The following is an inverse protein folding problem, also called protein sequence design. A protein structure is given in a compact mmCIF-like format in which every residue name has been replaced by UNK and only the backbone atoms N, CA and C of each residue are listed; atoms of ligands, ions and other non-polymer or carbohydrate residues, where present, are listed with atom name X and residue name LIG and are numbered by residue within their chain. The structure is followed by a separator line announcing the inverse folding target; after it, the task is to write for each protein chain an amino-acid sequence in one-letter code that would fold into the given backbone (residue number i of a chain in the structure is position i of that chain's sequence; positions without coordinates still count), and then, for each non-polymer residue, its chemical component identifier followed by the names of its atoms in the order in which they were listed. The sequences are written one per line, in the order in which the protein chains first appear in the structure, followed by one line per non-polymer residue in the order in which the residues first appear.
data_IF_533803466318
#
_entry.id   IF_533803466318
#
_cell.length_a   1.000
_cell.length_b   1.000
_cell.length_c   1.000
_cell.angle_alpha   90.00
_cell.angle_beta   90.00
_cell.angle_gamma   90.00
#
_symmetry.space_group_name_H-M   'P 1'
#
loop_
_entity.id
_entity.type
_entity.pdbx_description
1 polymer ?
#
# COMPACT_ATOMS: atom_id res chain seq x y z
N UNK A 1 -37.00 -54.75 -63.68
CA UNK A 1 -35.54 -54.49 -64.07
C UNK A 1 -35.13 -52.38 -63.67
N UNK A 2 -34.62 -52.53 -62.43
CA UNK A 2 -34.93 -51.88 -61.46
C UNK A 2 -33.95 -50.51 -62.42
N UNK A 3 -34.65 -49.38 -63.15
CA UNK A 3 -34.09 -49.01 -63.75
C UNK A 3 -33.47 -47.27 -63.07
N UNK A 4 -31.87 -47.43 -62.79
CA UNK A 4 -31.38 -46.36 -62.17
C UNK A 4 -30.18 -45.97 -63.20
N UNK A 5 -30.61 -44.50 -62.58
CA UNK A 5 -29.45 -43.54 -63.49
C UNK A 5 -27.74 -43.92 -63.42
N UNK A 6 -26.64 -43.89 -64.16
CA UNK A 6 -25.82 -43.77 -63.72
C UNK A 6 -24.84 -42.34 -63.29
N UNK A 7 -24.50 -42.32 -62.24
CA UNK A 7 -24.47 -40.96 -62.29
C UNK A 7 -22.76 -40.14 -62.24
N UNK A 8 -22.68 -39.19 -63.03
CA UNK A 8 -21.34 -38.58 -62.61
C UNK A 8 -20.30 -38.71 -61.47
N UNK A 9 -19.15 -38.60 -61.67
CA UNK A 9 -18.11 -38.88 -60.33
C UNK A 9 -18.92 -37.68 -59.31
N UNK A 10 -18.79 -37.98 -57.95
CA UNK A 10 -19.51 -37.27 -57.02
C UNK A 10 -20.89 -37.09 -57.06
N UNK A 11 -21.86 -37.71 -57.73
CA UNK A 11 -23.24 -37.61 -57.57
C UNK A 11 -24.05 -38.57 -57.43
N UNK A 12 -25.24 -39.11 -56.97
CA UNK A 12 -25.53 -40.43 -56.63
C UNK A 12 -27.30 -39.59 -56.69
N UNK A 13 -28.25 -41.05 -56.12
CA UNK A 13 -29.45 -40.76 -56.26
C UNK A 13 -30.17 -41.11 -57.53
N UNK A 14 -32.01 -41.78 -57.67
CA UNK A 14 -32.40 -41.55 -59.65
C UNK A 14 -32.20 -41.59 -60.04
N UNK A 15 -32.06 -39.60 -59.55
CA UNK A 15 -32.03 -38.23 -60.62
C UNK A 15 -30.60 -37.87 -60.80
N UNK A 16 -29.39 -38.40 -59.85
CA UNK A 16 -28.04 -37.87 -59.90
C UNK A 16 -27.81 -36.49 -59.61
N UNK A 17 -29.23 -36.12 -58.57
CA UNK A 17 -29.25 -34.81 -58.09
C UNK A 17 -28.43 -34.39 -56.54
N UNK A 18 -27.96 -35.41 -55.64
CA UNK A 18 -27.70 -36.08 -54.85
C UNK A 18 -25.81 -35.94 -55.02
N UNK A 19 -25.32 -35.29 -53.96
CA UNK A 19 -24.09 -35.35 -54.10
C UNK A 19 -23.98 -36.48 -53.52
N UNK A 20 -22.49 -37.66 -53.82
CA UNK A 20 -22.48 -39.24 -53.52
C UNK A 20 -21.40 -38.46 -52.08
N UNK A 21 -20.32 -37.47 -52.15
CA UNK A 21 -19.43 -37.05 -50.99
C UNK A 21 -19.32 -35.27 -51.63
N UNK A 22 -19.88 -34.37 -50.19
CA UNK A 22 -19.62 -33.33 -50.32
C UNK A 22 -18.37 -32.47 -50.38
N UNK A 23 -17.48 -33.17 -49.52
CA UNK A 23 -16.26 -32.42 -49.39
C UNK A 23 -14.98 -33.58 -49.69
N UNK A 24 -14.86 -34.34 -50.37
CA UNK A 24 -14.17 -35.80 -50.45
C UNK A 24 -14.26 -36.24 -52.15
N UNK A 25 -13.96 -37.26 -52.36
CA UNK A 25 -13.76 -38.08 -53.38
C UNK A 25 -14.56 -39.76 -52.61
N UNK A 26 -15.36 -40.15 -53.94
CA UNK A 26 -15.56 -41.71 -53.72
C UNK A 26 -14.34 -42.43 -54.09
N UNK A 27 -14.24 -43.46 -53.06
CA UNK A 27 -13.21 -44.02 -53.20
C UNK A 27 -13.73 -45.85 -53.29
N UNK A 28 -13.17 -46.75 -54.03
CA UNK A 28 -13.21 -48.21 -53.75
C UNK A 28 -12.33 -48.41 -53.00
N UNK A 29 -12.75 -49.52 -52.37
CA UNK A 29 -12.05 -50.36 -51.57
C UNK A 29 -11.50 -51.20 -52.83
N UNK A 30 -9.70 -51.15 -52.93
CA UNK A 30 -8.78 -51.85 -53.73
C UNK A 30 -8.65 -53.47 -53.14
N UNK A 31 -9.52 -54.01 -52.94
CA UNK A 31 -9.83 -55.10 -52.69
C UNK A 31 -10.11 -56.10 -54.00
N UNK A 32 -9.08 -56.42 -55.18
CA UNK A 32 -9.55 -57.49 -56.40
C UNK A 32 -9.67 -59.08 -55.97
N UNK A 33 -11.16 -58.83 -55.42
CA UNK A 33 -11.84 -59.97 -56.03
C UNK A 33 -13.49 -59.61 -57.01
N UNK A 34 -13.37 -60.65 -58.02
CA UNK A 34 -14.70 -60.46 -58.54
C UNK A 34 -15.41 -61.05 -57.60
N UNK A 35 -16.82 -60.81 -57.22
CA UNK A 35 -17.92 -61.22 -56.70
C UNK A 35 -18.13 -60.49 -55.03
N UNK A 36 -18.04 -59.36 -54.70
CA UNK A 36 -18.47 -59.13 -53.29
C UNK A 36 -19.05 -57.64 -53.66
N UNK A 37 -19.74 -57.57 -53.05
CA UNK A 37 -20.56 -55.75 -52.86
C UNK A 37 -19.50 -54.84 -53.14
N UNK A 38 -19.44 -54.20 -53.59
CA UNK A 38 -18.45 -52.79 -53.74
C UNK A 38 -18.78 -51.74 -52.71
N UNK A 39 -18.30 -51.80 -51.37
CA UNK A 39 -18.46 -50.82 -50.61
C UNK A 39 -17.81 -49.66 -50.33
N UNK A 40 -18.51 -48.56 -51.87
CA UNK A 40 -17.75 -47.27 -51.84
C UNK A 40 -18.08 -46.46 -50.16
N UNK A 41 -17.63 -45.89 -50.19
CA UNK A 41 -16.81 -44.81 -49.31
C UNK A 41 -16.41 -43.43 -49.20
N UNK A 42 -16.50 -42.36 -48.72
CA UNK A 42 -15.87 -41.11 -48.84
C UNK A 42 -14.80 -40.39 -48.59
N UNK A 43 -13.48 -40.76 -49.20
CA UNK A 43 -11.89 -40.09 -48.74
C UNK A 43 -12.03 -38.71 -48.94
N UNK A 44 -12.18 -38.73 -47.54
CA UNK A 44 -12.49 -36.78 -47.25
C UNK A 44 -11.44 -35.95 -47.42
N UNK A 45 -11.68 -34.87 -48.12
CA UNK A 45 -10.79 -33.47 -48.23
C UNK A 45 -9.78 -33.42 -46.51
N UNK A 46 -8.59 -32.83 -46.65
CA UNK A 46 -8.18 -32.61 -45.50
C UNK A 46 -9.28 -31.66 -44.66
N UNK A 47 -9.76 -31.66 -43.54
CA UNK A 47 -10.34 -30.92 -42.77
C UNK A 47 -11.61 -31.21 -42.91
N UNK A 48 -12.12 -32.25 -43.35
CA UNK A 48 -13.48 -32.76 -43.36
C UNK A 48 -13.57 -34.38 -43.09
N UNK A 49 -14.92 -34.70 -42.93
CA UNK A 49 -15.04 -35.95 -41.88
C UNK A 49 -16.78 -36.00 -41.91
N UNK A 50 -17.10 -37.04 -41.77
CA UNK A 50 -18.62 -37.48 -41.90
C UNK A 50 -18.74 -39.06 -43.22
N UNK A 51 -19.58 -39.13 -43.29
CA UNK A 51 -19.97 -40.32 -44.28
C UNK A 51 -19.96 -39.90 -45.68
N UNK A 52 -20.16 -38.80 -45.94
CA UNK A 52 -20.40 -38.22 -47.22
C UNK A 52 -19.37 -37.08 -46.99
N UNK A 53 -18.23 -36.62 -46.42
CA UNK A 53 -17.03 -35.39 -46.40
C UNK A 53 -17.97 -34.26 -45.86
N UNK A 54 -19.21 -34.53 -45.25
CA UNK A 54 -20.30 -32.99 -44.78
C UNK A 54 -19.82 -32.50 -43.82
N UNK A 55 -19.30 -32.91 -43.18
CA UNK A 55 -18.52 -31.87 -41.47
C UNK A 55 -17.35 -31.64 -41.69
N UNK A 56 -17.19 -30.21 -41.39
CA UNK A 56 -16.10 -29.79 -41.84
C UNK A 56 -15.19 -30.37 -40.15
N UNK A 57 -14.26 -30.63 -40.24
CA UNK A 57 -13.30 -30.93 -38.81
C UNK A 57 -13.30 -28.88 -38.33
N UNK A 58 -14.70 -28.95 -37.66
CA UNK A 58 -14.17 -27.39 -37.13
C UNK A 58 -13.38 -27.67 -35.59
N UNK A 59 -12.86 -28.68 -35.58
CA UNK A 59 -11.98 -29.19 -34.09
C UNK A 59 -10.69 -29.22 -34.60
N UNK A 60 -10.39 -27.27 -34.84
CA UNK A 60 -9.10 -26.84 -34.27
C UNK A 60 -8.95 -27.08 -32.72
N UNK A 61 -7.76 -28.22 -32.30
CA UNK A 61 -7.38 -27.63 -31.28
C UNK A 61 -7.10 -26.39 -30.51
N UNK A 62 -7.71 -26.50 -29.26
CA UNK A 62 -7.18 -24.67 -28.98
C UNK A 62 -5.93 -24.71 -28.62
N UNK A 63 -4.68 -23.64 -28.36
CA UNK A 63 -3.29 -23.71 -28.32
C UNK A 63 -2.54 -24.42 -27.33
N UNK A 64 -3.89 -25.24 -26.09
CA UNK A 64 -3.34 -26.08 -25.05
C UNK A 64 -3.95 -27.55 -25.08
N UNK A 65 -3.65 -27.74 -26.72
CA UNK A 65 -3.53 -29.26 -27.12
C UNK A 65 -3.19 -29.55 -28.42
N UNK A 66 -2.69 -30.69 -28.22
CA UNK A 66 -2.56 -31.26 -29.97
C UNK A 66 -3.31 -32.03 -30.71
N UNK A 67 -3.19 -31.50 -32.05
CA UNK A 67 -4.12 -32.54 -32.98
C UNK A 67 -3.25 -33.96 -32.87
N UNK A 68 -3.77 -35.39 -32.88
CA UNK A 68 -3.37 -36.84 -33.14
C UNK A 68 -4.24 -37.33 -33.63
N UNK A 69 -4.19 -37.72 -34.99
CA UNK A 69 -4.97 -38.76 -35.42
C UNK A 69 -6.27 -38.36 -35.34
N UNK A 70 -6.89 -36.97 -35.76
CA UNK A 70 -8.07 -36.06 -35.47
C UNK A 70 -8.76 -36.31 -34.67
N UNK A 71 -7.97 -36.28 -33.20
CA UNK A 71 -8.38 -36.30 -31.62
C UNK A 71 -7.61 -35.14 -30.95
N UNK A 72 -8.24 -34.62 -30.41
CA UNK A 72 -7.01 -33.43 -29.93
C UNK A 72 -6.86 -34.32 -28.15
N UNK A 73 -5.34 -33.98 -28.25
CA UNK A 73 -4.85 -34.57 -26.54
C UNK A 73 -4.38 -33.13 -25.92
N UNK A 74 -5.31 -33.39 -24.87
CA UNK A 74 -5.25 -31.71 -24.13
C UNK A 74 -4.00 -31.85 -23.22
N UNK A 75 -3.41 -30.27 -22.97
CA UNK A 75 -2.59 -29.95 -22.23
C UNK A 75 -2.87 -30.46 -20.60
N UNK A 76 -2.67 -30.50 -19.80
CA UNK A 76 -2.59 -31.07 -18.25
C UNK A 76 -3.89 -29.96 -17.74
N UNK A 77 -4.49 -30.26 -17.15
CA UNK A 77 -5.70 -29.55 -16.86
C UNK A 77 -6.63 -29.02 -17.82
N UNK A 78 -6.55 -29.22 -18.89
CA UNK A 78 -7.55 -29.00 -20.13
C UNK A 78 -8.44 -30.19 -20.94
N UNK A 79 -9.34 -30.04 -20.72
CA UNK A 79 -10.45 -30.66 -21.26
C UNK A 79 -11.35 -30.69 -22.44
N UNK A 80 -12.30 -31.69 -22.94
CA UNK A 80 -13.29 -31.35 -24.04
C UNK A 80 -12.64 -31.41 -25.24
N UNK A 81 -13.49 -31.92 -26.18
CA UNK A 81 -13.16 -32.03 -27.45
C UNK A 81 -12.29 -31.39 -28.68
N UNK A 82 -12.05 -29.65 -28.01
CA UNK A 82 -11.10 -28.83 -28.83
C UNK A 82 -10.35 -28.57 -27.48
N UNK A 83 -9.87 -28.76 -26.41
CA UNK A 83 -9.05 -28.47 -25.12
C UNK A 83 -9.56 -27.18 -24.86
N UNK A 84 -10.72 -26.58 -24.85
CA UNK A 84 -10.86 -25.15 -23.90
C UNK A 84 -11.65 -25.30 -22.95
N UNK A 85 -11.66 -26.36 -22.21
CA UNK A 85 -12.85 -26.93 -21.00
C UNK A 85 -11.55 -26.85 -19.85
N UNK A 86 -11.68 -26.42 -18.69
CA UNK A 86 -10.82 -26.49 -17.77
C UNK A 86 -11.36 -27.73 -16.52
N UNK A 87 -10.63 -28.39 -15.91
CA UNK A 87 -10.90 -29.16 -15.37
C UNK A 87 -10.74 -28.92 -13.52
N UNK A 88 -10.11 -27.56 -13.30
CA UNK A 88 -10.26 -27.26 -12.36
C UNK A 88 -10.54 -25.42 -12.03
N UNK A 89 -10.93 -25.03 -10.95
CA UNK A 89 -11.13 -23.65 -10.73
C UNK A 89 -10.58 -23.67 -9.29
N UNK A 90 -9.45 -22.62 -9.09
CA UNK A 90 -8.94 -22.37 -7.76
C UNK A 90 -9.74 -21.38 -7.51
N UNK A 91 -9.72 -20.27 -7.62
CA UNK A 91 -10.15 -19.03 -6.77
C UNK A 91 -11.60 -18.84 -8.15
N UNK A 92 -12.69 -19.63 -7.89
CA UNK A 92 -13.39 -19.44 -9.11
C UNK A 92 -14.47 -20.13 -9.25
N UNK A 93 -15.60 -20.08 -9.97
CA UNK A 93 -16.84 -20.86 -9.51
C UNK A 93 -16.93 -21.96 -11.61
N UNK A 94 -17.27 -23.36 -11.51
CA UNK A 94 -16.77 -23.69 -12.48
C UNK A 94 -18.65 -23.80 -13.58
N UNK A 95 -18.56 -22.95 -14.48
CA UNK A 95 -19.75 -23.20 -15.23
C UNK A 95 -19.27 -23.66 -16.87
N UNK A 96 -19.98 -24.40 -17.71
CA UNK A 96 -19.80 -24.59 -18.31
C UNK A 96 -18.39 -25.40 -18.73
N UNK A 97 -17.76 -26.08 -18.16
CA UNK A 97 -16.69 -26.50 -18.55
C UNK A 97 -15.07 -25.36 -18.24
N UNK A 98 -15.89 -24.08 -17.32
CA UNK A 98 -15.29 -22.65 -17.76
C UNK A 98 -14.80 -22.16 -16.33
N UNK A 99 -13.62 -21.75 -15.96
CA UNK A 99 -14.14 -20.84 -14.62
C UNK A 99 -14.35 -19.57 -14.41
N UNK A 100 -15.48 -19.18 -13.98
CA UNK A 100 -15.78 -17.79 -13.49
C UNK A 100 -14.60 -16.95 -12.15
N UNK A 101 -13.74 -16.45 -12.57
CA UNK A 101 -12.92 -16.24 -11.70
C UNK A 101 -13.94 -15.36 -10.29
N UNK A 102 -13.74 -15.33 -9.61
CA UNK A 102 -14.03 -14.55 -8.16
C UNK A 102 -13.07 -13.21 -8.15
N UNK A 103 -13.44 -12.29 -7.62
CA UNK A 103 -12.81 -11.45 -7.55
C UNK A 103 -11.72 -10.87 -6.99
N UNK A 104 -10.82 -10.20 -7.43
CA UNK A 104 -9.28 -10.40 -7.49
C UNK A 104 -8.05 -11.62 -8.10
N UNK A 105 -8.99 -12.07 -9.06
CA UNK A 105 -8.10 -13.94 -9.92
C UNK A 105 -8.67 -13.74 -10.78
N UNK A 106 -7.41 -14.19 -11.69
CA UNK A 106 -7.73 -14.00 -13.09
C UNK A 106 -7.18 -15.58 -13.42
N UNK A 107 -7.19 -16.17 -14.70
CA UNK A 107 -6.21 -17.00 -15.84
C UNK A 107 -7.43 -18.22 -15.91
N UNK A 108 -6.78 -18.92 -16.40
CA UNK A 108 -8.14 -20.08 -17.23
C UNK A 108 -8.28 -20.81 -15.74
N UNK A 109 -7.19 -20.86 -14.87
CA UNK A 109 -7.65 -21.80 -13.57
C UNK A 109 -7.92 -20.87 -12.19
N UNK A 110 -8.25 -19.50 -12.43
CA UNK A 110 -8.49 -18.42 -11.75
C UNK A 110 -7.04 -18.77 -10.14
N UNK A 111 -6.24 -18.61 -10.82
CA UNK A 111 -4.81 -18.76 -10.09
C UNK A 111 -3.73 -18.08 -9.83
N UNK A 112 -4.30 -16.51 -10.98
CA UNK A 112 -3.51 -15.55 -10.75
C UNK A 112 -4.09 -14.50 -10.24
N UNK A 113 -3.28 -14.54 -8.91
CA UNK A 113 -4.04 -12.81 -8.25
C UNK A 113 -3.45 -11.47 -8.94
N UNK A 114 -4.50 -10.72 -8.99
CA UNK A 114 -4.37 -8.68 -9.24
C UNK A 114 -3.79 -8.09 -8.20
N UNK A 115 -3.03 -7.82 -8.19
CA UNK A 115 -2.43 -6.37 -7.60
C UNK A 115 -3.57 -5.15 -7.52
N UNK A 116 -4.06 -4.75 -6.63
CA UNK A 116 -4.32 -3.56 -6.81
C UNK A 116 -3.10 -2.57 -6.51
N UNK A 117 -3.61 -1.20 -6.59
CA UNK A 117 -2.77 0.25 -6.29
C UNK A 117 -1.52 0.49 -7.18
N UNK A 118 -0.89 -0.14 -7.87
CA UNK A 118 0.11 -0.22 -8.39
C UNK A 118 1.35 -1.13 -7.56
N UNK A 119 0.49 -2.71 -6.85
CA UNK A 119 1.26 -3.81 -6.15
C UNK A 119 1.96 -4.64 -7.09
N UNK A 120 2.67 -5.20 -7.04
CA UNK A 120 3.61 -6.17 -7.43
C UNK A 120 3.63 -7.51 -7.16
N UNK A 121 3.47 -8.68 -8.19
CA UNK A 121 3.72 -9.90 -7.65
C UNK A 121 4.68 -10.66 -7.27
N UNK A 122 4.65 -11.83 -6.28
CA UNK A 122 5.60 -11.85 -5.55
C UNK A 122 6.15 -12.84 -6.45
N UNK A 123 6.77 -13.45 -6.88
CA UNK A 123 7.66 -14.21 -8.06
C UNK A 123 8.53 -15.43 -6.79
N UNK A 124 8.75 -15.17 -6.26
CA UNK A 124 9.40 -16.11 -5.30
C UNK A 124 7.74 -17.24 -4.70
N UNK A 125 6.71 -16.61 -4.33
CA UNK A 125 5.39 -17.09 -4.16
C UNK A 125 4.29 -17.90 -5.50
N UNK A 126 5.22 -17.45 -6.44
CA UNK A 126 4.62 -18.10 -8.08
C UNK A 126 3.38 -17.20 -8.41
N UNK A 127 3.55 -16.23 -8.15
CA UNK A 127 2.67 -14.76 -8.55
C UNK A 127 1.23 -15.35 -8.12
N UNK A 128 1.27 -15.70 -6.78
CA UNK A 128 0.18 -15.96 -6.43
C UNK A 128 -0.25 -14.69 -4.88
N UNK A 129 0.56 -14.09 -4.33
CA UNK A 129 0.70 -13.28 -3.52
C UNK A 129 0.87 -11.62 -3.84
N UNK A 130 0.81 -10.63 -3.66
CA UNK A 130 1.21 -9.50 -4.00
C UNK A 130 1.67 -8.51 -2.54
N UNK A 131 2.75 -7.98 -3.10
CA UNK A 131 3.63 -7.42 -2.33
C UNK A 131 3.03 -5.91 -2.71
N UNK A 132 2.49 -5.41 -1.56
CA UNK A 132 1.75 -4.42 -1.66
C UNK A 132 2.95 -2.81 -1.30
N UNK A 133 2.53 -1.65 -1.57
CA UNK A 133 3.28 -0.52 -1.62
C UNK A 133 3.26 -0.04 -0.25
N UNK A 134 3.65 0.56 0.59
CA UNK A 134 3.54 0.84 1.87
C UNK A 134 2.21 1.59 2.43
N UNK A 135 1.70 1.99 1.42
CA UNK A 135 0.80 2.77 2.23
C UNK A 135 -0.85 1.66 1.69
N UNK A 136 -0.96 0.96 1.21
CA UNK A 136 -1.69 0.08 1.21
C UNK A 136 -1.31 -1.53 1.78
N UNK A 137 -2.26 -2.23 2.16
CA UNK A 137 -2.48 -4.00 2.84
C UNK A 137 -3.43 -4.31 2.33
N UNK A 138 -3.87 -5.58 2.47
CA UNK A 138 -5.16 -6.90 2.58
C UNK A 138 -4.10 -7.90 0.73
N UNK A 139 -4.65 -9.06 0.86
CA UNK A 139 -4.40 -9.88 -0.39
C UNK A 139 -4.25 -9.60 -1.47
N UNK A 140 -4.63 -8.19 -1.84
CA UNK A 140 -4.69 -7.84 -3.35
C UNK A 140 -4.34 -6.58 -3.24
N UNK A 141 -3.82 -5.74 -2.10
CA UNK A 141 -3.31 -4.72 -2.08
C UNK A 141 -4.69 -3.18 -2.11
N UNK A 142 -5.85 -4.18 -1.40
CA UNK A 142 -7.05 -3.11 -1.87
C UNK A 142 -7.73 -2.51 -0.66
N UNK A 143 -6.83 -2.42 0.54
CA UNK A 143 -7.02 -1.78 1.84
C UNK A 143 -6.20 -0.64 1.73
N UNK A 144 -6.65 0.09 2.97
CA UNK A 144 -5.50 1.27 3.48
C UNK A 144 -4.72 0.61 4.10
N UNK A 145 -3.17 0.90 4.11
CA UNK A 145 -2.65 0.35 5.80
C UNK A 145 -2.92 1.18 7.07
N UNK A 146 -3.10 0.92 8.26
CA UNK A 146 -3.87 1.52 9.27
C UNK A 146 -2.79 3.30 9.65
N UNK A 147 -3.84 4.03 9.69
CA UNK A 147 -3.51 5.61 9.72
C UNK A 147 -3.97 6.35 8.54
N UNK A 148 -5.49 6.19 7.94
CA UNK A 148 -5.52 6.69 7.01
C UNK A 148 -7.06 7.62 7.39
N UNK A 149 -7.12 8.81 6.84
CA UNK A 149 -8.21 9.95 7.00
C UNK A 149 -9.36 9.38 5.74
N UNK A 150 -8.54 8.82 4.42
CA UNK A 150 -9.32 8.76 3.01
C UNK A 150 -9.80 7.37 3.18
N UNK A 151 -11.05 7.32 2.27
CA UNK A 151 -11.40 5.70 2.09
C UNK A 151 -10.43 5.41 1.21
N UNK A 152 -10.49 4.39 0.96
CA UNK A 152 -9.63 3.44 -0.52
C UNK A 152 -10.85 3.87 -1.43
N UNK A 153 -9.68 4.16 -2.75
CA UNK A 153 -8.34 3.80 -3.39
C UNK A 153 -7.32 5.05 -2.59
N UNK A 154 -8.01 6.21 -2.25
CA UNK A 154 -7.26 7.27 -2.27
C UNK A 154 -6.78 7.37 -0.52
N UNK A 155 -5.73 6.15 -0.08
CA UNK A 155 -4.76 6.25 0.57
C UNK A 155 -4.00 7.47 1.45
N UNK A 156 -4.12 8.27 1.92
CA UNK A 156 -3.21 9.28 2.52
C UNK A 156 -3.05 8.66 3.81
N UNK A 157 -2.02 9.37 4.26
CA UNK A 157 -1.65 9.06 5.49
C UNK A 157 -1.91 10.26 6.44
N UNK A 158 -2.56 9.69 7.05
CA UNK A 158 -2.66 10.72 8.34
C UNK A 158 -1.50 11.50 8.64
N UNK A 159 -1.23 12.39 8.51
CA UNK A 159 -1.03 13.50 9.69
C UNK A 159 -1.25 13.38 10.60
N UNK A 160 -1.41 12.21 11.40
CA UNK A 160 -0.93 11.24 13.07
C UNK A 160 0.51 12.35 13.13
N UNK A 161 0.94 13.39 13.61
CA UNK A 161 1.48 13.62 14.14
C UNK A 161 2.16 12.35 14.86
N UNK A 162 3.35 11.26 14.43
CA UNK A 162 3.95 10.33 15.32
C UNK A 162 4.85 11.35 16.38
N UNK A 163 4.71 10.80 16.95
CA UNK A 163 5.08 11.98 18.14
C UNK A 163 6.85 11.94 18.00
N UNK A 164 6.45 13.78 18.04
CA UNK A 164 8.07 14.36 18.31
C UNK A 164 9.05 13.62 17.66
N UNK A 165 9.48 13.73 16.89
CA UNK A 165 10.78 13.92 16.56
C UNK A 165 11.66 15.45 15.43
N UNK A 166 10.45 15.57 14.88
CA UNK A 166 10.47 17.49 14.68
C UNK A 166 10.05 17.97 15.37
N UNK A 167 9.44 18.23 16.70
CA UNK A 167 9.04 18.57 17.82
C UNK A 167 10.12 18.44 19.02
N UNK A 168 11.17 18.49 18.98
CA UNK A 168 12.16 18.64 20.27
C UNK A 168 13.11 19.72 20.68
N UNK A 169 12.90 20.37 19.22
CA UNK A 169 13.40 21.70 19.80
C UNK A 169 12.60 22.67 20.74
N UNK A 170 11.40 22.98 20.00
CA UNK A 170 10.78 23.69 20.28
C UNK A 170 10.01 23.60 22.02
N UNK A 171 9.73 22.89 22.24
CA UNK A 171 9.55 22.29 23.95
C UNK A 171 10.57 22.44 24.86
N UNK A 172 11.25 21.67 24.72
CA UNK A 172 13.10 22.44 25.34
C UNK A 172 13.47 23.82 24.79
N UNK A 173 13.23 24.22 23.92
CA UNK A 173 13.77 25.93 23.80
C UNK A 173 12.57 26.61 24.64
N UNK A 174 11.29 25.92 24.98
CA UNK A 174 10.24 26.88 25.48
C UNK A 174 10.83 26.93 27.32
N UNK A 175 10.94 25.61 27.72
CA UNK A 175 11.75 25.13 28.80
C UNK A 175 12.69 25.91 29.25
N UNK A 176 14.10 25.92 28.29
CA UNK A 176 15.19 26.52 28.29
C UNK A 176 14.72 28.48 27.91
N UNK A 177 13.83 28.95 27.62
CA UNK A 177 13.82 30.11 27.99
C UNK A 177 12.64 30.45 29.09
N UNK A 178 12.00 29.94 29.61
CA UNK A 178 11.51 29.76 31.17
C UNK A 178 12.12 29.58 31.89
N UNK A 179 13.48 28.88 31.80
CA UNK A 179 14.46 28.65 33.13
C UNK A 179 15.38 29.91 32.51
N UNK A 180 15.89 30.48 31.25
CA UNK A 180 16.85 31.25 31.74
C UNK A 180 15.78 32.83 31.84
N UNK A 181 14.60 32.85 31.68
CA UNK A 181 13.62 33.90 32.40
C UNK A 181 13.50 34.27 33.67
N UNK A 182 13.47 32.76 34.49
CA UNK A 182 13.00 32.42 35.83
C UNK A 182 14.84 32.81 36.44
N UNK A 183 16.10 32.75 35.89
CA UNK A 183 17.53 32.86 36.33
C UNK A 183 17.69 34.36 36.16
N UNK A 184 17.36 34.82 35.09
CA UNK A 184 17.61 36.73 34.77
C UNK A 184 16.64 36.99 35.96
N UNK A 185 15.18 36.72 35.98
CA UNK A 185 14.70 37.39 37.11
C UNK A 185 15.34 37.44 38.57
N UNK A 186 15.88 36.06 38.88
CA UNK A 186 16.49 36.14 40.20
C UNK A 186 17.54 36.98 40.40
N UNK A 187 18.52 36.59 39.40
CA UNK A 187 19.51 37.78 39.18
C UNK A 187 19.15 39.28 39.63
N UNK A 188 18.16 39.74 39.08
CA UNK A 188 17.74 41.30 39.11
C UNK A 188 17.50 41.19 40.76
N UNK A 189 16.35 40.30 41.28
CA UNK A 189 15.49 40.41 42.21
C UNK A 189 17.23 40.58 43.28
N UNK A 190 18.12 39.65 43.26
CA UNK A 190 19.21 39.41 44.13
C UNK A 190 20.07 41.19 44.20
N UNK A 191 20.19 41.33 42.94
CA UNK A 191 20.88 42.61 42.47
C UNK A 191 19.77 43.86 43.84
N UNK A 192 19.00 44.02 43.34
CA UNK A 192 17.83 45.03 44.24
C UNK A 192 18.34 44.93 45.22
N UNK A 193 17.60 43.51 46.10
CA UNK A 193 17.86 43.10 47.81
C UNK A 193 19.68 43.72 48.41
N UNK A 194 20.70 43.65 47.41
CA UNK A 194 21.69 44.27 47.98
C UNK A 194 21.82 45.71 47.68
N UNK A 195 21.25 46.35 47.07
CA UNK A 195 21.51 47.69 46.93
C UNK A 195 21.00 48.27 48.08
N UNK A 196 19.84 47.54 48.58
CA UNK A 196 18.97 48.03 49.70
C UNK A 196 19.45 47.31 50.64
N UNK A 197 20.42 46.61 50.82
CA UNK A 197 20.96 46.27 52.38
C UNK A 197 22.08 47.31 52.44
N UNK A 198 22.89 47.74 51.27
CA UNK A 198 24.03 48.33 51.38
C UNK A 198 23.41 50.25 51.48
N UNK A 199 22.44 50.62 51.16
CA UNK A 199 21.43 51.64 51.14
C UNK A 199 20.97 51.67 52.72
N UNK A 200 20.82 50.85 53.27
CA UNK A 200 20.34 50.71 54.63
C UNK A 200 21.79 50.50 55.41
N UNK A 201 22.80 50.05 55.01
CA UNK A 201 24.19 50.33 55.85
C UNK A 201 24.70 51.34 55.92
N UNK A 202 24.53 52.16 54.79
CA UNK A 202 24.85 53.96 54.47
C UNK A 202 23.96 54.49 55.30
N UNK A 203 22.89 54.51 55.52
CA UNK A 203 21.91 54.85 56.20
C UNK A 203 22.61 54.51 57.52
N UNK A 204 22.29 53.82 58.07
CA UNK A 204 22.54 52.96 58.98
C UNK A 204 24.20 54.00 59.87
N UNK A 205 24.88 53.18 59.46
CA UNK A 205 26.92 54.33 59.23
C UNK A 205 26.81 55.51 59.55
N UNK A 206 25.73 56.04 58.53
CA UNK A 206 25.78 57.83 58.55
C UNK A 206 24.43 58.32 60.18
N UNK A 207 23.69 57.41 60.74
CA UNK A 207 23.04 57.75 61.70
C UNK A 207 23.81 57.55 63.03
N UNK A 208 25.01 56.36 62.63
CA UNK A 208 25.47 56.15 63.83
C UNK A 208 26.82 57.07 64.39
N UNK A 209 27.23 57.98 62.60
CA UNK A 209 28.16 58.90 62.86
C UNK A 209 27.57 60.35 63.14
N UNK A 210 26.09 60.46 62.71
CA UNK A 210 25.51 61.56 63.39
C UNK A 210 24.99 61.76 65.04
N UNK A 211 24.44 60.55 65.75
CA UNK A 211 24.67 60.28 66.76
C UNK A 211 26.03 60.43 67.62
N UNK A 212 27.16 59.85 66.75
CA UNK A 212 28.68 60.05 67.43
C UNK A 212 28.92 61.84 67.77
N UNK A 213 28.80 62.57 66.14
CA UNK A 213 28.65 64.15 66.39
C UNK A 213 27.82 64.93 67.05
N UNK A 214 26.98 64.25 67.33
CA UNK A 214 25.64 65.19 68.46
C UNK A 214 26.59 64.71 69.89
N UNK A 215 26.95 63.60 70.23
CA UNK A 215 27.52 63.07 71.66
C UNK A 215 28.94 64.16 71.93
N UNK A 216 29.52 64.16 70.55
CA UNK A 216 30.62 64.91 71.44
C UNK A 216 31.09 66.31 71.37
N UNK A 217 29.60 66.74 70.65
CA UNK A 217 29.07 68.35 70.55
C UNK A 217 28.53 68.47 72.19
N UNK A 218 27.44 67.28 72.72
CA UNK A 218 27.25 68.02 74.29
C UNK A 218 28.38 67.48 74.92
N UNK A 219 29.14 66.99 74.84
CA UNK A 219 30.62 66.77 75.63
C UNK A 219 31.27 68.34 75.74
N UNK A 220 31.54 68.68 74.73
CA UNK A 220 32.37 69.87 74.37
C UNK A 220 31.35 70.80 75.30
N UNK A 221 29.93 70.91 74.57
CA UNK A 221 28.95 72.05 75.54
C UNK A 221 28.80 71.92 77.40
N UNK A 222 28.59 71.20 77.41
CA UNK A 222 29.16 70.51 79.04
C UNK A 222 30.49 71.00 79.81
N UNK A 223 31.72 70.92 78.87
CA UNK A 223 33.03 71.23 79.17
C UNK A 223 33.11 72.89 79.45
N UNK A 224 32.60 73.39 78.43
CA UNK A 224 32.47 75.06 78.41
C UNK A 224 31.73 75.63 79.83
N UNK A 225 30.36 75.28 79.55
CA UNK A 225 29.49 75.46 80.25
C UNK A 225 29.92 75.68 82.18
N UNK A 226 31.17 74.23 82.53
CA UNK A 226 31.97 74.29 84.22
C UNK A 226 32.53 75.06 83.81
N UNK A 227 33.47 75.29 82.43
CA UNK A 227 34.62 76.28 82.17
C UNK A 227 33.79 78.18 82.89
N UNK A 228 32.60 78.57 82.49
CA UNK A 228 32.27 79.66 82.42
C UNK A 228 31.77 79.64 84.01
N UNK A 229 31.48 78.33 84.65
CA UNK A 229 30.82 78.69 86.25
C UNK A 229 32.13 78.56 87.05
N UNK A 230 33.52 77.97 86.57
CA UNK A 230 34.96 78.11 87.50
C UNK A 230 35.31 79.55 87.21
N UNK A 231 35.21 80.02 85.90
CA UNK A 231 35.99 81.75 85.48
C UNK A 231 34.62 82.76 86.36
N UNK A 232 33.64 82.42 86.46
CA UNK A 232 32.34 82.95 87.43
C UNK A 232 32.78 83.22 88.74
N UNK A 233 33.20 82.22 89.52
CA UNK A 233 33.16 81.50 90.62
C UNK A 233 34.50 82.40 90.98
N UNK A 234 35.60 82.52 90.27
CA UNK A 234 36.91 83.05 90.50
C UNK A 234 36.81 84.56 90.39
N UNK A 235 35.62 85.08 89.81
CA UNK A 235 35.47 86.75 89.52
C UNK A 235 34.53 87.45 90.94
N UNK A 236 34.23 86.43 91.54
CA UNK A 236 33.81 86.64 93.35
C UNK A 236 34.54 86.42 94.11
N UNK A 237 35.78 85.59 94.19
CA UNK A 237 37.17 85.52 94.96
C UNK A 237 37.71 86.85 95.10
N UNK A 238 37.90 87.42 94.06
CA UNK A 238 38.92 88.38 93.55
C UNK A 238 38.45 89.92 94.04
#
# INVERSE_FOLDING_TARGET
MTTGCICPKQWTGPNCNETACVHGQLADQKNKSVNSNINRYCQCNAGWTGERCEKRLTKKCSSRGTLINSTCVCNQFYAGESCRLVAKCNNGDHLNGLCTCHKGWTGDFCDKIICQQNGTLNVAANNTVCVCHPQYTGQFCDSCFFNNTAPYPECQELFLPTSTTHIGHHALDFLRKKVFLSLSVAVILIGIIMIFIVALMCVFFGLTKRQARIARQAEIDQREEVRMQLKAKKAEDD
#
